data_IF_603155356182
#
_entry.id   IF_603155356182
#
_cell.length_a   1.000
_cell.length_b   1.000
_cell.length_c   1.000
_cell.angle_alpha   90.00
_cell.angle_beta   90.00
_cell.angle_gamma   90.00
#
_symmetry.space_group_name_H-M   'P 1'
#
loop_
_entity.id
_entity.type
_entity.pdbx_description
1 polymer ?
#
# COMPACT_ATOMS: atom_id res chain seq x y z
N UNK A 1 5.99 12.92 -18.00
CA UNK A 1 4.50 12.35 -17.13
C UNK A 1 4.35 11.08 -17.21
N UNK A 2 4.58 10.32 -15.84
CA UNK A 2 4.39 8.89 -15.76
C UNK A 2 3.23 8.74 -14.88
N UNK A 3 2.51 7.55 -14.96
CA UNK A 3 1.82 6.77 -14.29
C UNK A 3 2.35 5.69 -13.46
N UNK A 4 1.61 5.52 -11.95
CA UNK A 4 2.11 4.75 -11.18
C UNK A 4 0.81 4.57 -10.30
N UNK A 5 0.55 2.99 -9.93
CA UNK A 5 0.25 1.87 -8.97
C UNK A 5 1.07 2.25 -7.73
N UNK A 6 0.52 2.41 -6.85
CA UNK A 6 1.35 2.06 -5.42
C UNK A 6 -0.11 1.50 -4.74
N UNK A 7 0.23 0.60 -4.02
CA UNK A 7 -0.40 -0.37 -2.65
C UNK A 7 0.39 -0.24 -1.99
N UNK A 8 0.21 -0.39 -0.57
CA UNK A 8 0.55 -0.60 0.48
C UNK A 8 0.33 -2.61 0.88
N UNK A 9 1.53 -2.84 1.18
CA UNK A 9 1.30 -4.49 1.64
C UNK A 9 0.76 -4.68 2.88
N UNK A 10 0.27 -6.21 2.74
CA UNK A 10 -0.84 -6.70 4.32
C UNK A 10 -1.90 -5.62 4.25
N UNK A 11 -2.91 -5.62 5.52
CA UNK A 11 -3.72 -4.75 6.09
C UNK A 11 -3.92 -5.13 7.54
N UNK A 12 -4.79 -4.58 8.17
CA UNK A 12 -5.04 -4.91 9.68
C UNK A 12 -5.79 -6.29 10.04
N UNK A 13 -6.72 -6.48 8.93
CA UNK A 13 -7.12 -7.77 8.69
C UNK A 13 -5.84 -9.08 8.63
N UNK A 14 -5.39 -8.56 7.74
CA UNK A 14 -4.07 -9.84 7.19
C UNK A 14 -2.96 -9.39 7.58
N UNK A 15 -2.21 -9.10 9.11
CA UNK A 15 -1.13 -8.35 8.79
C UNK A 15 0.30 -9.40 8.61
N UNK A 16 1.31 -8.41 7.94
CA UNK A 16 2.09 -9.09 7.96
C UNK A 16 2.92 -9.01 9.54
N UNK A 17 4.71 -8.89 9.14
CA UNK A 17 5.71 -9.00 10.39
C UNK A 17 4.86 -8.03 11.17
N UNK A 18 5.29 -8.44 12.44
CA UNK A 18 5.59 -7.46 13.43
C UNK A 18 6.22 -7.68 14.87
N UNK A 19 6.80 -6.74 15.47
CA UNK A 19 7.88 -7.14 16.41
C UNK A 19 8.07 -5.26 17.13
N UNK A 20 9.71 -4.79 17.08
CA UNK A 20 9.27 -3.72 17.41
C UNK A 20 8.62 -2.38 16.30
N UNK A 21 8.40 -3.31 15.15
CA UNK A 21 7.71 -2.24 14.33
C UNK A 21 6.75 -3.24 13.61
N UNK A 22 5.66 -2.36 13.62
CA UNK A 22 4.13 -3.22 12.73
C UNK A 22 4.73 -3.17 11.18
N UNK A 23 4.51 -4.07 10.51
CA UNK A 23 4.79 -3.70 9.14
C UNK A 23 3.59 -2.41 8.72
N UNK A 24 2.27 -2.90 8.81
CA UNK A 24 1.18 -2.62 8.15
C UNK A 24 1.00 -0.92 8.70
N UNK A 25 1.67 -0.59 10.30
CA UNK A 25 1.46 1.01 10.33
C UNK A 25 2.71 1.45 9.49
N UNK A 26 4.26 0.87 9.87
CA UNK A 26 5.01 1.12 8.63
C UNK A 26 5.30 1.70 7.28
N UNK A 27 4.46 0.72 6.60
CA UNK A 27 4.00 0.92 5.35
C UNK A 27 3.48 2.04 4.93
N UNK A 28 1.99 2.24 5.43
CA UNK A 28 1.53 3.14 5.67
C UNK A 28 1.61 4.80 5.53
N UNK A 29 3.21 4.90 6.43
CA UNK A 29 3.95 6.00 6.47
C UNK A 29 4.83 6.05 5.23
N UNK A 30 5.31 5.42 4.96
CA UNK A 30 6.10 5.21 3.65
C UNK A 30 5.79 5.31 2.14
N UNK A 31 4.63 4.30 2.26
CA UNK A 31 3.81 4.60 0.43
C UNK A 31 2.82 5.96 0.93
N UNK A 32 2.59 6.51 1.87
CA UNK A 32 1.80 7.85 1.88
C UNK A 32 2.91 9.17 1.74
N UNK A 33 4.30 8.67 1.69
CA UNK A 33 5.15 9.50 1.53
C UNK A 33 5.64 9.27 -0.12
N UNK A 34 5.76 8.42 -0.49
CA UNK A 34 6.06 7.76 -2.03
C UNK A 34 4.77 8.76 -2.51
N UNK A 35 3.34 8.49 -2.40
CA UNK A 35 2.34 9.25 -3.15
C UNK A 35 2.42 10.33 -3.32
N UNK A 36 2.90 11.46 -1.67
CA UNK A 36 3.04 12.66 -1.98
C UNK A 36 3.82 12.85 -2.72
N UNK A 37 5.51 12.26 -3.08
CA UNK A 37 6.59 13.36 -3.19
C UNK A 37 6.15 12.96 -5.42
N UNK A 38 5.30 11.58 -5.65
CA UNK A 38 5.68 11.47 -6.82
C UNK A 38 4.25 12.32 -7.51
N UNK A 39 3.17 12.29 -6.35
CA UNK A 39 2.16 13.84 -7.02
C UNK A 39 3.09 14.90 -7.38
N UNK A 40 3.81 15.60 -6.17
CA UNK A 40 4.77 16.92 -6.00
C UNK A 40 5.51 16.76 -7.52
N UNK A 41 6.14 16.14 -7.98
CA UNK A 41 6.48 16.17 -9.56
C UNK A 41 5.88 16.03 -10.26
N UNK A 42 4.30 15.62 -10.17
CA UNK A 42 3.31 16.13 -11.23
C UNK A 42 2.89 14.41 -11.71
N UNK A 43 3.42 13.75 -11.28
CA UNK A 43 2.82 12.35 -11.68
C UNK A 43 1.54 12.09 -11.20
N UNK A 44 0.80 11.33 -12.17
CA UNK A 44 0.11 10.57 -11.75
C UNK A 44 -0.24 9.21 -11.16
N UNK A 45 -0.55 9.42 -9.84
CA UNK A 45 -0.44 8.76 -8.86
C UNK A 45 -1.90 7.73 -8.20
N UNK A 46 -1.66 6.42 -8.65
CA UNK A 46 -3.19 5.77 -7.79
C UNK A 46 -2.50 5.14 -6.75
N UNK A 47 -3.48 5.09 -5.51
CA UNK A 47 -3.56 4.03 -4.19
C UNK A 47 -4.26 3.29 -4.35
N UNK A 48 -3.27 2.13 -5.19
CA UNK A 48 -4.45 0.38 -4.89
C UNK A 48 -4.04 -0.58 -3.59
N UNK A 49 -3.95 0.33 -2.68
CA UNK A 49 -3.77 -0.03 -1.42
C UNK A 49 -5.22 -1.36 -1.12
N UNK A 50 -4.91 -2.26 -0.56
CA UNK A 50 -6.33 -3.01 0.05
C UNK A 50 -6.60 -3.03 1.40
N UNK A 51 -7.38 -2.72 2.08
CA UNK A 51 -7.78 -2.47 3.46
C UNK A 51 -9.03 -3.58 3.87
N UNK A 52 -9.99 -4.27 2.89
CA UNK A 52 -10.68 -4.90 2.44
C UNK A 52 -10.73 -6.13 2.58
N UNK A 53 -9.43 -7.51 2.10
CA UNK A 53 -9.47 -8.48 2.27
C UNK A 53 -8.90 -9.03 3.62
N UNK A 54 -9.88 -10.29 4.03
CA UNK A 54 -9.74 -11.02 4.82
C UNK A 54 -9.13 -11.87 4.72
N UNK A 55 -8.37 -12.48 3.83
CA UNK A 55 -7.34 -13.31 3.52
C UNK A 55 -5.99 -12.76 2.69
N UNK A 56 -4.86 -13.87 3.05
CA UNK A 56 -3.80 -13.16 2.20
C UNK A 56 -4.41 -13.10 0.49
N UNK A 57 -4.80 -14.58 0.26
CA UNK A 57 -4.58 -14.29 -1.40
C UNK A 57 -5.93 -13.50 -1.50
N UNK A 58 -7.19 -13.25 -0.68
CA UNK A 58 -7.65 -11.66 -1.28
C UNK A 58 -7.16 -10.43 -0.87
N UNK A 59 -6.42 -9.95 -0.41
CA UNK A 59 -5.67 -8.89 0.03
C UNK A 59 -4.66 -8.77 -1.34
N UNK A 60 -4.07 -10.20 -2.09
CA UNK A 60 -3.24 -10.13 -2.77
C UNK A 60 -4.25 -9.99 -4.39
N UNK A 61 -5.50 -10.72 -4.39
CA UNK A 61 -6.07 -10.51 -5.47
C UNK A 61 -6.42 -9.10 -5.61
N UNK A 62 -6.85 -8.45 -4.63
CA UNK A 62 -7.50 -6.91 -4.63
C UNK A 62 -7.00 -5.82 -4.99
N UNK A 63 -5.25 -6.01 -5.26
CA UNK A 63 -4.54 -4.84 -5.57
C UNK A 63 -4.00 -5.56 -7.04
N UNK A 64 -3.91 -6.99 -7.44
CA UNK A 64 -3.90 -7.27 -9.38
C UNK A 64 -4.21 -6.57 -9.66
N UNK A 65 -4.21 -5.89 -10.83
CA UNK A 65 -5.77 -5.76 -12.06
C UNK A 65 -5.14 -5.90 -13.67
#
# INVERSE_FOLDING_TARGET
MAKYNVHGGHNKKVPGAAGILDEVTEDRKVKNAVIKYLKAQGHTVYDCTDDAGTTQSKNLANIVA
#
